data_IF_326602590063
#
_entry.id   IF_326602590063
#
_cell.length_a   1.000
_cell.length_b   1.000
_cell.length_c   1.000
_cell.angle_alpha   90.00
_cell.angle_beta   90.00
_cell.angle_gamma   90.00
#
_symmetry.space_group_name_H-M   'P 1'
#
loop_
_entity.id
_entity.type
_entity.pdbx_description
1 polymer ?
#
# COMPACT_ATOMS: atom_id res chain seq x y z
N UNK A 1 6.00 -2.94 18.81
CA UNK A 1 6.75 -3.48 18.84
C UNK A 1 7.48 -2.91 17.85
N UNK A 2 8.65 -3.39 17.76
CA UNK A 2 9.93 -2.62 16.69
C UNK A 2 9.99 -3.26 15.59
N UNK A 3 9.49 -3.03 14.02
CA UNK A 3 10.51 -3.95 13.24
C UNK A 3 11.68 -3.67 12.62
N UNK A 4 12.27 -4.37 12.14
CA UNK A 4 13.54 -3.63 11.50
C UNK A 4 13.68 -4.65 10.18
N UNK A 5 13.52 -3.63 9.22
CA UNK A 5 13.35 -4.23 7.74
C UNK A 5 14.43 -4.92 7.24
N UNK A 6 14.76 -6.50 7.10
CA UNK A 6 15.67 -6.79 6.76
C UNK A 6 16.37 -6.48 5.62
N UNK A 7 15.81 -5.58 4.42
CA UNK A 7 16.61 -5.06 3.27
C UNK A 7 16.18 -3.42 3.53
N UNK A 8 17.40 -2.39 3.20
CA UNK A 8 16.74 -0.98 3.31
C UNK A 8 15.77 -0.58 2.18
N UNK A 9 15.51 0.31 2.78
CA UNK A 9 14.71 1.30 2.13
C UNK A 9 15.25 1.87 0.29
N UNK A 10 14.29 2.12 -0.73
CA UNK A 10 14.61 2.62 -1.87
C UNK A 10 15.70 4.25 -1.37
N UNK A 11 15.32 5.01 -0.37
CA UNK A 11 16.12 6.15 0.34
C UNK A 11 17.59 5.48 0.75
N UNK A 12 17.48 4.38 1.06
CA UNK A 12 18.95 4.24 2.27
C UNK A 12 19.90 4.38 1.44
N UNK A 13 21.38 5.04 1.64
CA UNK A 13 22.62 5.19 1.06
C UNK A 13 23.45 4.83 2.10
N UNK A 14 24.90 4.92 1.87
CA UNK A 14 26.14 5.01 3.32
C UNK A 14 26.21 5.52 3.92
N UNK A 15 25.32 6.90 4.12
CA UNK A 15 25.59 7.78 5.00
C UNK A 15 23.73 7.65 5.88
N UNK A 16 22.96 6.91 4.56
CA UNK A 16 21.50 6.79 5.66
C UNK A 16 20.52 5.41 5.48
N UNK A 17 20.64 4.99 6.32
CA UNK A 17 19.29 4.23 6.95
C UNK A 17 18.68 4.34 7.13
N UNK A 18 17.03 3.43 6.70
CA UNK A 18 15.38 3.67 7.39
C UNK A 18 15.55 3.14 8.74
N UNK A 19 15.41 3.91 9.82
CA UNK A 19 15.11 3.36 10.85
C UNK A 19 13.94 2.34 11.26
N UNK A 20 13.85 1.55 12.16
CA UNK A 20 12.98 0.48 12.69
C UNK A 20 11.65 1.35 12.92
N UNK A 21 10.78 0.21 12.27
CA UNK A 21 9.17 0.40 12.26
C UNK A 21 8.50 0.50 13.71
N UNK A 22 8.30 1.18 14.30
CA UNK A 22 7.76 1.16 15.80
C UNK A 22 6.11 1.21 15.34
N UNK A 23 5.54 0.00 15.57
CA UNK A 23 4.41 0.17 15.33
C UNK A 23 3.66 -0.22 17.03
N UNK A 24 2.85 0.61 17.22
CA UNK A 24 1.70 1.10 18.29
C UNK A 24 0.21 0.84 18.49
N UNK A 25 0.19 0.50 19.78
CA UNK A 25 -1.74 0.32 19.65
C UNK A 25 -2.19 1.18 19.42
N UNK A 26 -4.06 1.15 18.66
CA UNK A 26 -4.53 2.08 18.45
C UNK A 26 -5.71 1.79 19.14
N UNK A 27 -5.98 3.22 19.49
CA UNK A 27 -7.30 3.37 19.83
C UNK A 27 -8.47 2.89 19.38
N UNK A 28 -8.73 3.06 18.28
CA UNK A 28 -9.59 2.26 17.84
C UNK A 28 -9.31 0.74 17.43
N UNK A 29 -10.08 -0.34 18.13
CA UNK A 29 -9.52 -1.54 18.53
C UNK A 29 -9.93 -2.67 16.74
N UNK A 30 -11.07 -1.34 15.80
CA UNK A 30 -11.00 -2.06 14.53
C UNK A 30 -10.01 -1.74 13.27
N UNK A 31 -8.79 -0.95 13.81
CA UNK A 31 -8.02 -0.95 13.06
C UNK A 31 -6.67 -1.12 13.89
N UNK A 32 -6.58 -1.00 15.01
CA UNK A 32 -5.45 -2.11 15.62
C UNK A 32 -4.77 -3.07 15.47
N UNK A 33 -3.88 -2.72 14.22
CA UNK A 33 -2.76 -3.65 14.10
C UNK A 33 -2.20 -4.97 14.86
N UNK A 34 -1.75 -4.17 15.99
CA UNK A 34 -1.24 -5.30 17.29
C UNK A 34 -2.43 -6.33 17.59
N UNK A 35 -3.77 -5.76 18.16
CA UNK A 35 -4.78 -6.65 18.13
C UNK A 35 -4.96 -7.48 16.97
N UNK A 36 -4.78 -7.51 15.70
CA UNK A 36 -5.34 -8.18 14.55
C UNK A 36 -3.86 -9.23 14.56
N UNK A 37 -2.47 -8.83 14.63
CA UNK A 37 -1.53 -9.73 14.75
C UNK A 37 -1.94 -10.59 16.17
N UNK A 38 -1.96 -10.01 17.27
CA UNK A 38 -2.23 -11.11 18.86
C UNK A 38 -3.45 -11.90 17.63
N UNK A 39 -4.17 -11.97 17.30
CA UNK A 39 -5.57 -12.92 16.84
C UNK A 39 -5.12 -13.73 16.10
N UNK A 40 -4.35 -13.33 15.08
CA UNK A 40 -3.66 -14.01 13.77
C UNK A 40 -3.18 -15.07 14.18
N UNK A 41 -2.04 -15.31 15.48
CA UNK A 41 -0.74 -15.76 15.59
C UNK A 41 -1.46 -16.48 16.64
N UNK A 42 -2.83 -16.04 17.65
CA UNK A 42 -3.74 -17.13 18.36
C UNK A 42 -4.46 -18.30 18.03
N UNK A 43 -5.40 -17.70 16.61
CA UNK A 43 -6.12 -18.56 15.91
C UNK A 43 -5.01 -19.65 14.94
N UNK A 44 -4.24 -19.21 14.95
CA UNK A 44 -2.73 -20.32 13.83
C UNK A 44 -1.89 -21.22 14.57
N UNK A 45 -1.74 -20.75 15.88
CA UNK A 45 -1.06 -21.96 16.85
C UNK A 45 -1.21 -23.34 16.98
N UNK A 46 -2.27 -23.73 16.82
CA UNK A 46 -2.42 -25.18 16.86
C UNK A 46 -1.94 -25.80 15.25
N UNK A 47 -2.44 -24.77 14.78
CA UNK A 47 -1.57 -25.51 13.11
C UNK A 47 -0.11 -24.80 12.83
N UNK A 48 0.57 -24.53 13.62
CA UNK A 48 2.00 -24.14 13.50
C UNK A 48 2.82 -25.08 14.45
N UNK A 49 2.07 -25.98 15.69
CA UNK A 49 3.02 -27.05 15.94
C UNK A 49 2.98 -28.36 14.81
N UNK A 50 2.45 -28.37 13.31
CA UNK A 50 3.13 -28.99 12.12
C UNK A 50 4.23 -28.67 11.55
N UNK A 51 4.84 -27.28 11.95
CA UNK A 51 5.90 -26.66 11.22
C UNK A 51 6.74 -25.75 12.55
N UNK A 52 7.39 -26.31 13.36
CA UNK A 52 8.13 -25.78 14.36
C UNK A 52 8.94 -25.12 14.05
N UNK A 53 9.64 -24.59 13.15
CA UNK A 53 10.67 -24.22 12.33
C UNK A 53 10.14 -22.70 11.82
N UNK A 54 8.60 -22.63 11.75
CA UNK A 54 8.27 -21.55 10.48
C UNK A 54 7.99 -19.92 11.12
N UNK A 55 8.85 -19.67 10.99
CA UNK A 55 8.86 -17.51 11.02
C UNK A 55 7.99 -17.36 10.37
N UNK A 56 7.03 -17.63 10.09
CA UNK A 56 6.52 -16.86 8.63
C UNK A 56 4.69 -16.38 9.72
N UNK A 57 4.90 -15.13 9.32
CA UNK A 57 3.69 -14.33 10.04
C UNK A 57 2.21 -14.68 9.31
N UNK A 58 2.02 -14.85 7.63
CA UNK A 58 1.23 -15.47 7.37
C UNK A 58 1.32 -17.03 7.11
N UNK A 59 1.13 -17.97 6.78
CA UNK A 59 0.95 -19.28 6.64
C UNK A 59 -0.14 -19.82 6.18
N UNK A 60 -0.21 -21.26 5.25
CA UNK A 60 -0.92 -21.43 4.36
C UNK A 60 -2.43 -22.31 5.65
N UNK A 61 -3.91 -21.75 4.98
CA UNK A 61 -5.03 -21.87 5.96
C UNK A 61 -5.11 -23.26 5.44
N UNK A 62 -4.70 -24.48 4.41
CA UNK A 62 -5.26 -25.60 4.05
C UNK A 62 -4.11 -26.27 3.88
N UNK A 63 -4.21 -27.49 4.19
CA UNK A 63 -3.21 -28.19 4.03
C UNK A 63 -2.06 -28.62 4.29
N UNK A 64 -0.53 -29.25 3.97
CA UNK A 64 0.69 -28.36 4.79
C UNK A 64 0.99 -27.46 5.18
N UNK A 65 1.09 -27.21 6.22
CA UNK A 65 1.99 -25.78 6.77
C UNK A 65 3.08 -25.57 6.42
N UNK A 66 2.90 -24.20 6.00
CA UNK A 66 4.20 -23.33 4.72
C UNK A 66 3.76 -21.94 4.95
N UNK A 67 4.69 -21.38 4.68
CA UNK A 67 4.44 -19.85 4.31
C UNK A 67 3.68 -19.46 3.11
N UNK A 68 2.65 -18.76 3.43
CA UNK A 68 2.09 -18.09 2.85
C UNK A 68 2.79 -17.39 1.81
N UNK A 69 2.34 -18.14 0.12
CA UNK A 69 2.84 -17.50 -0.66
C UNK A 69 2.10 -15.58 -1.12
N UNK A 70 3.31 -14.81 -2.22
CA UNK A 70 2.43 -13.56 -1.80
C UNK A 70 1.09 -13.59 -3.22
N UNK A 71 0.95 -14.68 -4.19
CA UNK A 71 -0.51 -15.16 -4.39
C UNK A 71 -1.25 -15.29 -3.74
N UNK A 72 -1.53 -16.16 -2.57
CA UNK A 72 -2.30 -16.40 -1.86
C UNK A 72 -2.79 -15.48 -0.90
N UNK A 73 -1.92 -14.47 -0.34
CA UNK A 73 -2.26 -13.50 0.62
C UNK A 73 -2.67 -12.36 -0.25
N UNK A 74 -2.52 -12.15 -1.93
CA UNK A 74 -3.20 -11.42 -2.25
C UNK A 74 -4.73 -12.24 -2.83
N UNK A 75 -4.67 -13.19 -3.05
CA UNK A 75 -6.01 -13.94 -2.79
C UNK A 75 -7.19 -13.27 -1.58
N UNK A 76 -6.47 -13.83 -0.56
CA UNK A 76 -7.50 -13.45 0.64
C UNK A 76 -7.84 -11.63 0.72
N UNK A 77 -6.64 -10.52 -0.11
CA UNK A 77 -7.25 -9.13 0.45
C UNK A 77 -8.15 -9.02 -1.05
N UNK A 78 -8.01 -9.68 -2.07
CA UNK A 78 -8.68 -9.38 -3.30
C UNK A 78 -10.10 -9.87 -2.72
N UNK A 79 -10.45 -11.14 -2.13
CA UNK A 79 -11.86 -11.80 -1.94
C UNK A 79 -12.71 -10.85 -0.60
N UNK A 80 -11.61 -9.87 0.45
CA UNK A 80 -12.18 -9.43 1.20
C UNK A 80 -13.18 -8.09 1.06
N UNK A 81 -11.96 -7.37 -0.19
CA UNK A 81 -12.52 -6.04 -0.81
C UNK A 81 -13.57 -6.32 -1.81
N UNK A 82 -13.52 -7.94 -2.43
CA UNK A 82 -14.95 -8.04 -3.27
C UNK A 82 -15.92 -8.23 -2.43
N UNK A 83 -16.14 -8.42 -1.35
CA UNK A 83 -17.11 -8.50 -0.34
C UNK A 83 -18.07 -7.35 0.00
N UNK A 84 -17.07 -6.33 -0.05
CA UNK A 84 -17.60 -5.08 -0.13
C UNK A 84 -17.73 -3.99 -0.86
N UNK A 85 -17.81 -4.92 -2.08
CA UNK A 85 -18.04 -4.30 -3.53
C UNK A 85 -16.92 -3.67 -4.28
N UNK A 86 -15.55 -3.38 -3.75
CA UNK A 86 -14.32 -2.99 -4.32
C UNK A 86 -13.91 -3.84 -5.38
N UNK A 87 -14.28 -3.80 -6.60
CA UNK A 87 -13.82 -4.65 -7.99
C UNK A 87 -12.76 -3.82 -8.84
N UNK A 88 -12.02 -2.68 -8.00
CA UNK A 88 -11.25 -1.85 -8.94
C UNK A 88 -9.95 -2.91 -8.91
N UNK A 89 -9.00 -2.61 -9.60
CA UNK A 89 -7.86 -3.09 -9.77
C UNK A 89 -6.77 -2.39 -8.90
N UNK A 90 -5.58 -2.79 -8.28
CA UNK A 90 -4.69 -2.04 -7.68
C UNK A 90 -4.12 -0.62 -7.80
N UNK A 91 -4.51 0.50 -7.54
CA UNK A 91 -4.07 1.73 -7.89
C UNK A 91 -2.99 2.46 -6.81
N UNK A 92 -2.34 2.87 -7.45
CA UNK A 92 -1.01 3.68 -6.40
C UNK A 92 -1.52 4.29 -5.66
N UNK A 93 -1.04 4.37 -4.11
CA UNK A 93 -1.99 4.94 -3.52
C UNK A 93 -1.08 6.48 -3.42
N UNK A 94 0.28 6.68 -3.94
CA UNK A 94 0.81 7.56 -4.38
C UNK A 94 -0.14 8.58 -5.42
N UNK A 95 -0.22 7.68 -6.64
CA UNK A 95 -0.64 8.74 -7.33
C UNK A 95 -2.69 8.99 -7.43
N UNK A 96 -3.35 8.59 -6.15
CA UNK A 96 -4.79 8.82 -5.69
C UNK A 96 -4.29 10.10 -4.81
N UNK A 97 -3.48 9.93 -3.66
CA UNK A 97 -3.15 11.00 -2.35
C UNK A 97 -2.50 12.08 -3.78
N UNK A 98 -1.62 11.93 -4.49
CA UNK A 98 -0.92 13.27 -5.14
C UNK A 98 -2.52 13.67 -5.99
N UNK A 99 -3.00 13.12 -6.60
CA UNK A 99 -4.19 13.50 -7.51
C UNK A 99 -5.16 14.34 -6.86
N UNK A 100 -5.70 13.66 -5.42
CA UNK A 100 -6.27 14.22 -4.25
C UNK A 100 -6.11 15.68 -3.99
N UNK A 101 -4.53 15.61 -3.84
CA UNK A 101 -4.21 17.25 -3.06
C UNK A 101 -4.30 18.25 -4.23
N UNK A 102 -3.73 17.78 -5.61
CA UNK A 102 -3.94 18.57 -6.93
C UNK A 102 -5.30 19.09 -6.90
N UNK A 103 -6.27 18.67 -6.58
CA UNK A 103 -7.90 18.38 -7.52
C UNK A 103 -8.30 19.97 -6.29
N UNK A 104 -7.62 20.01 -4.73
CA UNK A 104 -8.11 20.63 -4.02
C UNK A 104 -7.24 21.92 -3.94
N UNK A 105 -6.55 22.26 -4.78
CA UNK A 105 -5.69 23.18 -5.14
C UNK A 105 -4.42 23.21 -4.08
N UNK A 106 -3.83 22.34 -3.49
CA UNK A 106 -2.50 22.32 -2.84
C UNK A 106 -1.48 22.82 -3.55
N UNK A 107 -0.41 23.89 -3.11
CA UNK A 107 0.45 24.19 -3.86
C UNK A 107 1.45 23.20 -4.39
N UNK A 108 1.91 23.08 -5.63
CA UNK A 108 2.42 21.96 -6.47
C UNK A 108 4.01 21.62 -5.69
N UNK A 109 4.57 23.00 -5.22
CA UNK A 109 5.69 22.77 -4.44
C UNK A 109 5.11 21.67 -3.19
N UNK A 110 4.19 21.60 -2.52
CA UNK A 110 4.07 21.13 -1.18
C UNK A 110 3.99 19.55 -1.62
N UNK A 111 2.89 19.26 -2.46
CA UNK A 111 2.90 18.25 -3.06
C UNK A 111 3.74 17.28 -3.80
N UNK A 112 5.14 18.24 -4.48
CA UNK A 112 6.34 17.47 -4.87
C UNK A 112 6.96 16.78 -3.90
N UNK A 113 7.41 18.22 -2.14
CA UNK A 113 7.74 17.56 -0.87
C UNK A 113 7.48 16.29 -0.43
N UNK A 114 6.01 16.66 -0.26
CA UNK A 114 5.55 15.09 0.65
C UNK A 114 5.09 14.07 -0.07
N UNK A 115 4.90 13.80 -1.48
CA UNK A 115 5.33 13.02 -2.53
C UNK A 115 6.88 12.58 -2.84
N UNK A 116 7.93 13.25 -2.55
CA UNK A 116 9.40 12.95 -2.85
C UNK A 116 9.61 12.91 -3.79
N UNK A 117 8.70 13.74 -4.97
CA UNK A 117 9.37 13.74 -5.99
C UNK A 117 10.05 15.03 -6.91
N UNK A 118 10.91 14.55 -7.48
CA UNK A 118 12.33 15.48 -7.82
C UNK A 118 11.76 16.63 -8.85
N UNK A 119 10.75 16.22 -9.61
CA UNK A 119 10.02 17.56 -10.60
C UNK A 119 8.73 17.15 -10.83
N UNK A 120 8.02 18.17 -10.62
CA UNK A 120 6.44 18.32 -11.77
C UNK A 120 6.30 17.75 -12.81
N UNK A 121 7.10 17.25 -13.92
CA UNK A 121 6.87 16.96 -14.91
C UNK A 121 6.96 15.00 -14.22
N UNK A 122 7.57 14.61 -13.33
CA UNK A 122 7.56 13.35 -13.04
C UNK A 122 5.91 13.02 -12.41
N UNK A 123 5.70 14.00 -11.68
CA UNK A 123 4.60 14.10 -10.78
C UNK A 123 3.24 13.71 -12.18
N UNK A 124 3.29 14.87 -12.91
CA UNK A 124 1.95 14.78 -13.88
C UNK A 124 2.14 13.20 -14.86
N UNK A 125 3.32 13.29 -15.58
CA UNK A 125 3.21 12.17 -15.83
C UNK A 125 2.80 10.59 -15.32
N UNK A 126 3.24 10.69 -14.21
CA UNK A 126 3.41 9.22 -13.45
C UNK A 126 2.14 9.11 -12.49
N UNK A 127 2.01 10.23 -11.58
CA UNK A 127 1.57 10.16 -10.31
C UNK A 127 -0.13 10.93 -10.40
N UNK A 128 0.09 12.18 -10.86
CA UNK A 128 -1.34 12.67 -11.40
C UNK A 128 -2.06 12.56 -11.74
N UNK A 129 -3.51 11.43 -12.23
CA UNK A 129 -4.11 10.53 -12.49
C UNK A 129 -6.23 11.34 -11.96
N UNK A 130 -6.22 12.55 -12.51
CA UNK A 130 -7.09 13.14 -12.43
C UNK A 130 -8.61 12.24 -13.45
N UNK A 131 -9.98 12.15 -12.38
CA UNK A 131 -10.51 11.18 -12.99
C UNK A 131 -11.61 12.36 -13.23
N UNK A 132 -12.53 12.46 -14.80
CA UNK A 132 -13.42 13.13 -15.26
C UNK A 132 -14.78 12.52 -14.26
N UNK A 133 -15.62 13.68 -14.00
CA UNK A 133 -17.21 13.19 -13.47
C UNK A 133 -17.79 12.70 -14.89
N UNK A 134 -17.68 11.75 -15.19
CA UNK A 134 -18.51 10.66 -15.95
C UNK A 134 -18.40 9.95 -16.71
N UNK A 135 -16.87 9.68 -16.89
CA UNK A 135 -16.65 8.02 -18.18
C UNK A 135 -16.25 6.95 -17.45
N UNK A 136 -17.99 6.14 -17.57
CA UNK A 136 -16.97 4.54 -18.11
C UNK A 136 -15.71 4.27 -18.28
N UNK A 137 -14.83 3.55 -17.63
CA UNK A 137 -13.56 3.33 -18.03
C UNK A 137 -14.09 2.33 -18.70
N UNK A 138 -13.66 2.85 -20.03
CA UNK A 138 -12.88 1.99 -21.31
C UNK A 138 -11.28 2.52 -21.49
N UNK A 139 -10.46 1.20 -20.87
CA UNK A 139 -8.82 0.76 -20.67
C UNK A 139 -8.09 1.12 -21.90
N UNK A 140 -7.82 1.91 -23.05
CA UNK A 140 -7.26 2.59 -23.75
C UNK A 140 -6.98 4.27 -24.23
N UNK A 141 -6.48 4.72 -23.93
CA UNK A 141 -6.03 5.96 -23.94
C UNK A 141 -5.09 6.67 -23.07
N UNK A 142 -3.78 6.53 -24.01
CA UNK A 142 -2.70 7.73 -23.44
C UNK A 142 -3.24 8.94 -23.73
N UNK A 143 -3.52 10.00 -23.60
CA UNK A 143 -3.33 11.22 -23.80
C UNK A 143 -2.88 12.25 -22.97
N UNK A 144 -1.73 12.61 -23.63
CA UNK A 144 -0.77 13.53 -22.93
C UNK A 144 -1.44 15.31 -22.89
N UNK A 145 -1.02 15.43 -21.68
CA UNK A 145 -1.94 16.87 -21.14
C UNK A 145 -1.46 18.03 -21.43
N UNK A 146 -1.55 18.58 -22.78
CA UNK A 146 -1.35 19.75 -23.20
C UNK A 146 -1.22 21.03 -22.44
N UNK A 147 -0.78 21.97 -22.58
CA UNK A 147 -0.56 23.11 -21.80
C UNK A 147 -2.10 23.33 -21.17
N UNK A 148 -1.81 23.63 -19.82
CA UNK A 148 -3.22 24.62 -19.19
C UNK A 148 -2.17 25.54 -19.09
N UNK A 149 -2.41 26.75 -19.85
CA UNK A 149 -1.98 28.31 -19.77
C UNK A 149 -2.14 29.15 -18.33
N UNK A 150 -1.66 29.31 -17.45
CA UNK A 150 -1.34 30.18 -15.78
C UNK A 150 -1.68 31.06 -16.38
N UNK A 151 -3.16 31.74 -16.08
CA UNK A 151 -3.80 33.11 -15.97
C UNK A 151 -3.40 33.75 -14.39
#
# INVERSE_FOLDING_TARGET
MVFWPKFGSKTDRSSYRQSGWKISENDDKSVDIIKWIRILISLSEERRHGAPDLDSLFISSRGKVRPASKAVIAGWVKTALKQIGVDTGPGSIRSAVGSDRFSVNMPLDEILKKGNWQSDKNFFKYYCKLVEPGGSTDRKGNTPLEHFDVV
#
